data_IF_070801960797
#
_entry.id   IF_070801960797
#
_cell.length_a   1.000
_cell.length_b   1.000
_cell.length_c   1.000
_cell.angle_alpha   90.00
_cell.angle_beta   90.00
_cell.angle_gamma   90.00
#
_symmetry.space_group_name_H-M   'P 1'
#
loop_
_entity.id
_entity.type
_entity.pdbx_description
1 polymer ?
#
# COMPACT_ATOMS: atom_id res chain seq x y z
N UNK A 1 35.10 -16.19 9.05
CA UNK A 1 33.78 -14.76 8.91
C UNK A 1 33.31 -15.70 8.17
N UNK A 2 32.02 -16.28 7.88
CA UNK A 2 31.39 -16.24 7.14
C UNK A 2 30.03 -15.11 6.91
N UNK A 3 30.31 -14.82 5.49
CA UNK A 3 29.26 -13.76 5.41
C UNK A 3 28.11 -14.12 5.38
N UNK A 4 26.89 -14.32 5.91
CA UNK A 4 25.63 -14.27 6.24
C UNK A 4 25.13 -13.46 4.69
N UNK A 5 24.81 -14.61 3.58
CA UNK A 5 23.68 -13.26 2.19
C UNK A 5 22.51 -13.55 3.24
N UNK A 6 22.27 -12.05 2.84
CA UNK A 6 21.07 -11.52 3.14
C UNK A 6 19.96 -12.91 1.90
N UNK A 7 19.05 -13.13 2.49
CA UNK A 7 18.28 -13.78 1.56
C UNK A 7 17.48 -13.04 0.68
N UNK A 8 17.50 -11.87 0.92
CA UNK A 8 16.93 -10.68 -0.08
C UNK A 8 17.91 -10.39 -1.29
N UNK A 9 18.69 -10.84 -2.08
CA UNK A 9 19.38 -10.64 -3.32
C UNK A 9 18.52 -10.11 -4.17
N UNK A 10 18.20 -9.60 -4.38
CA UNK A 10 17.82 -8.29 -5.94
C UNK A 10 16.48 -9.30 -6.66
N UNK A 11 15.38 -9.24 -6.22
CA UNK A 11 14.57 -9.82 -7.03
C UNK A 11 14.21 -8.57 -7.88
N UNK A 12 14.34 -8.65 -9.31
CA UNK A 12 14.32 -7.74 -10.27
C UNK A 12 13.40 -6.53 -9.92
N UNK A 13 13.20 -5.36 -9.88
CA UNK A 13 12.79 -4.01 -9.83
C UNK A 13 10.93 -4.24 -10.51
N UNK A 14 10.32 -4.52 -10.25
CA UNK A 14 9.01 -4.96 -10.31
C UNK A 14 9.11 -4.09 -11.66
N UNK A 15 8.29 -5.37 -12.85
CA UNK A 15 8.30 -4.02 -13.59
C UNK A 15 6.67 -3.31 -13.63
N UNK A 16 6.56 -1.86 -14.51
CA UNK A 16 5.32 -0.77 -14.26
C UNK A 16 4.17 -1.84 -14.92
N UNK A 17 3.00 -1.15 -14.31
CA UNK A 17 1.87 -1.70 -15.02
C UNK A 17 0.83 -0.84 -15.73
N UNK A 18 0.20 -0.73 -16.39
CA UNK A 18 -1.00 -0.09 -16.86
C UNK A 18 -2.25 -0.08 -16.36
N UNK A 19 -2.59 0.45 -15.75
CA UNK A 19 -4.32 -0.03 -15.11
C UNK A 19 -5.54 0.91 -15.55
N UNK A 20 -6.74 0.29 -15.99
CA UNK A 20 -8.24 1.44 -17.01
C UNK A 20 -8.72 1.49 -15.59
N UNK A 21 -9.16 2.52 -14.86
CA UNK A 21 -10.33 2.89 -13.65
C UNK A 21 -11.62 2.51 -14.51
N UNK A 22 -12.65 2.09 -13.95
CA UNK A 22 -14.03 2.22 -14.00
C UNK A 22 -14.81 3.44 -14.94
N UNK A 23 -14.06 4.66 -14.85
CA UNK A 23 -14.24 5.73 -15.43
C UNK A 23 -13.68 5.70 -16.44
N UNK A 24 -13.04 4.92 -17.00
CA UNK A 24 -12.03 4.88 -18.26
C UNK A 24 -11.01 5.69 -17.77
N UNK A 25 -10.39 6.10 -17.00
CA UNK A 25 -8.94 7.15 -16.69
C UNK A 25 -8.13 5.82 -16.73
N UNK A 26 -6.96 6.09 -17.27
CA UNK A 26 -5.47 5.47 -17.29
C UNK A 26 -4.64 5.93 -15.60
N UNK A 27 -4.02 5.09 -15.32
CA UNK A 27 -2.98 5.11 -14.44
C UNK A 27 -2.00 3.87 -14.54
N UNK A 28 -1.08 4.51 -13.99
CA UNK A 28 0.50 3.62 -14.06
C UNK A 28 0.84 3.32 -13.04
N UNK A 29 1.15 2.21 -12.23
CA UNK A 29 1.40 1.27 -11.53
C UNK A 29 2.83 1.29 -11.63
N UNK A 30 3.72 1.53 -10.42
CA UNK A 30 5.11 1.35 -10.26
C UNK A 30 5.36 1.39 -8.52
N UNK A 31 6.56 0.52 -8.68
CA UNK A 31 7.52 0.77 -7.52
C UNK A 31 7.57 2.49 -7.06
N UNK A 32 7.37 2.95 -5.24
CA UNK A 32 7.81 3.95 -4.86
C UNK A 32 9.35 4.00 -5.28
N UNK A 33 9.86 5.27 -5.63
CA UNK A 33 11.54 5.48 -5.84
C UNK A 33 11.79 6.60 -5.15
N UNK A 34 13.15 6.66 -4.08
CA UNK A 34 13.43 7.94 -3.49
C UNK A 34 13.41 9.32 -4.32
N UNK A 35 13.32 9.45 -5.70
CA UNK A 35 12.98 10.48 -6.62
C UNK A 35 11.73 11.20 -6.25
N UNK A 36 10.55 9.93 -5.58
CA UNK A 36 9.18 10.68 -5.76
C UNK A 36 8.46 11.58 -4.52
N UNK A 37 9.93 11.98 -3.78
CA UNK A 37 9.55 13.23 -2.23
C UNK A 37 8.81 14.02 -2.89
N UNK A 38 8.64 14.71 -4.31
CA UNK A 38 7.71 15.46 -4.53
C UNK A 38 6.33 15.12 -4.78
N UNK A 39 6.39 14.50 -5.31
CA UNK A 39 5.33 13.35 -5.93
C UNK A 39 4.14 13.15 -4.09
N UNK A 40 5.00 12.05 -3.75
CA UNK A 40 4.76 11.89 -2.08
C UNK A 40 4.23 13.05 -1.15
N UNK A 41 4.73 13.97 -1.11
CA UNK A 41 5.00 15.44 -0.50
C UNK A 41 3.10 16.29 -1.12
N UNK A 42 2.78 16.14 -2.44
CA UNK A 42 1.97 16.62 -2.79
C UNK A 42 0.58 15.28 -2.70
N UNK A 43 0.82 14.04 -2.79
CA UNK A 43 0.18 13.42 -1.82
C UNK A 43 -0.51 13.58 -0.64
N UNK A 44 0.40 13.47 0.21
CA UNK A 44 -0.02 13.08 1.41
C UNK A 44 -1.10 14.74 1.70
N UNK A 45 -0.36 16.36 0.88
CA UNK A 45 -1.19 17.23 1.37
C UNK A 45 -2.41 17.23 1.04
N UNK A 46 -3.40 16.30 0.25
CA UNK A 46 -4.57 16.20 -0.41
C UNK A 46 -5.29 14.96 0.74
N UNK A 47 -4.44 14.24 0.98
CA UNK A 47 -5.38 13.15 2.37
C UNK A 47 -5.96 13.94 3.31
N UNK A 48 -7.28 13.08 3.99
CA UNK A 48 -7.99 13.27 4.87
C UNK A 48 -7.03 12.73 6.13
N UNK A 49 -7.20 13.45 7.60
CA UNK A 49 -6.54 13.48 9.01
C UNK A 49 -6.36 11.67 8.65
N UNK A 50 -7.73 11.28 8.36
CA UNK A 50 -8.02 9.81 8.93
C UNK A 50 -6.91 9.12 7.81
N UNK A 51 -6.81 9.49 6.15
CA UNK A 51 -6.09 9.16 5.24
C UNK A 51 -4.44 8.83 5.79
N UNK A 52 -4.39 9.90 6.31
CA UNK A 52 -2.89 10.05 6.51
C UNK A 52 -2.56 9.11 8.01
N UNK A 53 -3.47 8.92 9.17
CA UNK A 53 -3.46 7.85 9.88
C UNK A 53 -3.20 6.34 9.28
N UNK A 54 -3.88 6.16 7.90
CA UNK A 54 -3.76 4.61 7.01
C UNK A 54 -2.31 4.73 6.16
N UNK A 55 -1.84 5.93 6.07
CA UNK A 55 -0.84 5.53 5.09
C UNK A 55 0.08 4.70 5.53
N UNK A 56 0.56 5.14 6.64
CA UNK A 56 1.67 4.02 7.42
C UNK A 56 1.28 3.27 8.63
N UNK A 57 0.35 2.70 8.86
CA UNK A 57 0.15 1.94 9.82
C UNK A 57 0.18 3.03 11.19
N UNK A 58 -0.58 4.12 11.28
CA UNK A 58 -0.25 5.02 12.34
C UNK A 58 0.91 5.63 12.61
N UNK A 59 2.00 5.30 11.75
CA UNK A 59 3.67 6.59 12.20
C UNK A 59 3.51 6.90 11.86
N UNK A 60 2.48 8.23 10.39
CA UNK A 60 2.41 9.42 9.66
C UNK A 60 1.67 9.92 10.77
N UNK A 61 1.99 10.70 10.74
CA UNK A 61 1.15 12.31 12.19
C UNK A 61 1.05 13.52 11.37
N UNK A 62 1.92 14.00 9.83
CA UNK A 62 1.80 15.17 9.39
C UNK A 62 1.88 14.94 7.63
N UNK A 63 1.36 16.16 7.12
CA UNK A 63 2.42 16.26 5.77
C UNK A 63 4.14 16.72 5.17
N UNK A 64 4.77 16.58 6.30
CA UNK A 64 6.12 17.44 5.97
C UNK A 64 6.60 16.52 5.00
N UNK A 65 7.76 17.66 4.65
CA UNK A 65 8.39 17.39 3.44
C UNK A 65 9.68 16.09 3.97
N UNK A 66 10.02 16.21 6.02
CA UNK A 66 10.42 14.60 6.27
C UNK A 66 9.61 13.60 6.28
N UNK A 67 8.28 13.56 6.33
CA UNK A 67 7.36 12.71 6.24
C UNK A 67 7.48 12.20 4.81
N UNK A 68 7.23 13.03 3.75
CA UNK A 68 7.39 12.52 2.49
C UNK A 68 8.82 11.79 1.77
N UNK A 69 10.01 12.06 2.77
CA UNK A 69 11.35 11.64 2.47
C UNK A 69 11.14 10.56 3.20
N UNK A 70 10.74 9.94 4.08
CA UNK A 70 10.89 8.49 5.27
C UNK A 70 9.89 7.94 4.01
N UNK A 71 8.95 8.19 3.60
CA UNK A 71 7.53 7.48 3.07
C UNK A 71 8.61 7.31 1.23
N UNK A 72 9.49 7.71 1.05
CA UNK A 72 10.40 7.07 -0.17
C UNK A 72 11.32 6.42 -0.31
N UNK A 73 11.80 6.14 1.17
CA UNK A 73 13.32 5.66 1.67
C UNK A 73 12.58 4.52 2.55
N UNK A 74 12.73 3.23 1.82
CA UNK A 74 12.01 2.02 2.13
C UNK A 74 13.22 1.24 3.14
N UNK A 75 12.97 0.73 4.06
CA UNK A 75 13.65 -0.33 4.99
C UNK A 75 13.61 -2.09 3.55
N UNK A 76 14.54 -2.90 3.71
CA UNK A 76 14.05 -4.44 2.84
C UNK A 76 13.26 -4.81 3.29
N UNK A 77 12.58 -4.58 4.51
CA UNK A 77 11.09 -5.41 4.88
C UNK A 77 10.16 -4.79 4.41
N UNK A 78 10.04 -3.50 4.14
CA UNK A 78 9.11 -2.13 2.96
C UNK A 78 9.11 -2.67 2.09
N UNK A 79 7.78 -2.69 1.48
CA UNK A 79 7.70 -2.06 -0.24
C UNK A 79 6.28 -1.71 -0.41
N UNK A 80 6.89 -0.75 -1.21
CA UNK A 80 4.94 -0.08 -1.68
C UNK A 80 5.26 0.41 -3.12
N UNK A 81 3.76 0.32 -3.56
CA UNK A 81 3.58 0.75 -5.03
C UNK A 81 2.78 1.71 -5.19
N UNK A 82 3.04 2.59 -6.28
CA UNK A 82 2.68 4.35 -6.27
C UNK A 82 1.53 3.89 -7.53
N UNK A 83 -0.29 4.59 -7.47
CA UNK A 83 -0.80 4.71 -8.34
C UNK A 83 -0.71 6.42 -9.05
N UNK A 84 0.11 6.48 -10.19
CA UNK A 84 0.36 7.71 -11.20
C UNK A 84 -0.58 7.71 -12.14
N UNK A 85 -1.01 9.18 -12.10
CA UNK A 85 -1.90 9.52 -13.36
C UNK A 85 -1.05 10.41 -13.82
N UNK A 86 -2.25 10.57 -15.33
CA UNK A 86 -1.63 11.87 -15.95
C UNK A 86 -2.72 12.90 -16.42
N UNK A 87 -2.43 14.15 -15.28
CA UNK A 87 -3.45 15.20 -15.27
C UNK A 87 -2.64 16.21 -16.48
N UNK A 88 -3.14 16.57 -17.44
CA UNK A 88 -3.03 17.84 -18.18
C UNK A 88 -1.41 17.76 -18.53
N UNK A 89 -0.30 16.33 -19.17
CA UNK A 89 0.68 16.32 -18.94
C UNK A 89 1.62 16.14 -17.88
N UNK A 90 0.93 16.49 -16.51
CA UNK A 90 2.02 16.25 -15.36
C UNK A 90 1.52 14.70 -14.74
N UNK A 91 2.91 14.31 -14.26
CA UNK A 91 2.40 13.00 -12.92
C UNK A 91 2.10 13.58 -11.75
N UNK A 92 0.63 12.48 -11.83
CA UNK A 92 0.25 13.40 -9.73
C UNK A 92 0.22 11.70 -9.36
N UNK A 93 0.27 11.41 -8.12
CA UNK A 93 0.02 10.35 -7.38
C UNK A 93 -1.41 10.55 -6.93
N UNK A 94 -2.20 9.50 -7.07
CA UNK A 94 -3.18 9.17 -7.00
C UNK A 94 -3.83 8.26 -5.71
N UNK A 95 -2.39 7.21 -5.38
CA UNK A 95 -3.25 6.44 -4.15
C UNK A 95 -1.79 5.68 -4.28
N UNK A 96 -1.80 5.16 -3.02
CA UNK A 96 -0.50 4.09 -2.61
C UNK A 96 -0.75 2.87 -2.29
N UNK A 97 -0.26 1.96 -2.12
CA UNK A 97 0.02 0.45 -0.89
C UNK A 97 1.11 0.01 -0.88
N UNK A 98 1.01 -0.51 0.26
CA UNK A 98 2.64 -0.65 1.10
C UNK A 98 2.48 -2.03 1.74
N UNK A 99 3.36 -2.77 2.06
CA UNK A 99 3.50 -3.63 3.17
C UNK A 99 4.64 -3.38 3.87
N UNK A 100 5.16 -3.77 5.19
CA UNK A 100 5.80 -4.37 5.48
C UNK A 100 6.20 -5.27 6.19
N UNK A 101 6.88 -6.61 6.27
CA UNK A 101 7.15 -7.66 6.70
C UNK A 101 7.32 -8.29 8.02
N UNK A 102 7.00 -9.10 8.79
CA UNK A 102 7.40 -9.81 9.96
C UNK A 102 9.08 -9.80 9.75
N UNK A 103 9.50 -10.20 10.98
CA UNK A 103 11.31 -10.21 10.55
C UNK A 103 11.32 -11.80 10.56
N UNK A 104 10.87 -12.66 10.54
CA UNK A 104 10.95 -14.13 9.81
C UNK A 104 10.41 -14.34 8.25
N UNK A 105 10.15 -12.83 7.92
CA UNK A 105 9.12 -13.03 6.24
C UNK A 105 8.22 -13.30 5.91
N UNK A 106 7.49 -14.11 6.88
CA UNK A 106 6.29 -15.22 6.42
C UNK A 106 5.19 -14.55 6.18
N UNK A 107 5.40 -13.38 7.21
CA UNK A 107 4.24 -12.43 6.99
C UNK A 107 4.31 -11.03 7.07
N UNK A 108 3.07 -10.12 6.32
CA UNK A 108 3.25 -9.01 6.76
C UNK A 108 2.05 -7.79 7.40
N UNK A 109 2.15 -6.80 7.42
CA UNK A 109 0.95 -6.01 7.71
C UNK A 109 0.80 -4.93 6.28
N UNK A 110 -0.11 -4.56 5.83
CA UNK A 110 -0.04 -3.94 4.34
C UNK A 110 -1.39 -2.86 5.18
N UNK A 111 -1.17 -1.48 4.19
CA UNK A 111 -2.39 -0.43 3.92
C UNK A 111 -1.91 0.25 2.24
N UNK A 112 -3.13 0.54 2.15
CA UNK A 112 -3.68 1.59 1.16
C UNK A 112 -4.65 2.63 1.31
N UNK A 113 -3.97 3.50 0.84
CA UNK A 113 -4.29 4.89 0.54
C UNK A 113 -5.04 5.50 -1.00
N UNK A 114 -5.78 5.93 -1.01
CA UNK A 114 -6.44 6.55 -2.15
C UNK A 114 -7.01 8.21 -1.95
N UNK A 115 -6.15 8.85 -2.60
CA UNK A 115 -6.77 10.48 -2.91
C UNK A 115 -7.93 10.37 -2.79
N UNK A 116 -8.93 11.10 -2.03
CA UNK A 116 -10.08 11.35 -2.32
C UNK A 116 -11.19 11.24 -3.30
N UNK A 117 -10.31 12.56 -4.58
CA UNK A 117 -10.92 12.51 -5.92
C UNK A 117 -10.89 11.70 -6.71
N UNK A 118 -10.03 10.38 -5.94
CA UNK A 118 -9.57 9.33 -6.67
C UNK A 118 -10.29 8.05 -6.35
N UNK A 119 -10.94 8.30 -5.29
CA UNK A 119 -11.99 6.61 -4.86
C UNK A 119 -12.95 6.57 -5.44
N UNK A 120 -13.46 4.98 -5.36
CA UNK A 120 -14.43 4.45 -5.50
C UNK A 120 -14.11 4.21 -7.62
N UNK A 121 -13.15 4.55 -7.94
CA UNK A 121 -13.10 4.54 -9.02
C UNK A 121 -12.22 2.98 -9.64
N UNK A 122 -11.81 2.44 -8.23
CA UNK A 122 -10.75 0.95 -8.51
C UNK A 122 -9.67 1.03 -8.30
N UNK A 123 -9.08 1.74 -8.24
CA UNK A 123 -7.78 2.75 -8.11
C UNK A 123 -6.77 1.68 -6.53
N UNK A 124 -7.93 1.17 -5.52
CA UNK A 124 -7.39 0.82 -4.22
C UNK A 124 -7.32 -0.71 -4.60
N UNK A 125 -8.38 -1.08 -5.37
CA UNK A 125 -8.36 -2.85 -5.88
C UNK A 125 -7.68 -3.32 -6.57
N UNK A 126 -7.05 -2.36 -7.84
CA UNK A 126 -5.58 -2.38 -9.05
C UNK A 126 -4.72 -2.55 -7.86
N UNK A 127 -4.30 -1.69 -6.70
CA UNK A 127 -2.78 -1.52 -6.03
C UNK A 127 -2.62 -2.97 -5.22
N UNK A 128 -3.96 -3.11 -4.52
CA UNK A 128 -3.59 -4.19 -3.80
C UNK A 128 -3.26 -5.66 -4.82
N UNK A 129 -4.10 -5.58 -5.79
CA UNK A 129 -4.18 -6.85 -6.50
C UNK A 129 -2.80 -6.90 -6.96
N UNK A 130 -2.04 -5.83 -7.25
CA UNK A 130 -0.23 -6.01 -7.71
C UNK A 130 0.55 -6.07 -6.06
N UNK A 131 0.00 -5.44 -5.19
CA UNK A 131 0.38 -5.55 -4.12
C UNK A 131 0.54 -7.29 -3.72
N UNK A 132 -0.25 -7.62 -3.50
CA UNK A 132 -0.54 -9.03 -3.52
C UNK A 132 -0.06 -9.97 -3.98
N UNK A 133 0.46 -10.10 -5.40
CA UNK A 133 1.13 -10.35 -6.43
C UNK A 133 2.60 -10.65 -5.97
N UNK A 134 2.97 -9.21 -5.56
CA UNK A 134 4.35 -9.02 -5.06
C UNK A 134 4.71 -9.83 -3.89
N UNK A 135 4.07 -9.67 -2.99
CA UNK A 135 3.94 -10.13 -1.99
C UNK A 135 3.93 -12.13 -1.61
N UNK A 136 3.36 -12.70 -2.89
CA UNK A 136 3.40 -13.84 -3.27
C UNK A 136 4.89 -13.84 -3.70
N UNK A 137 5.28 -14.02 -4.95
CA UNK A 137 6.46 -13.31 -5.23
C UNK A 137 7.83 -13.95 -4.26
N UNK A 138 7.70 -12.70 -3.21
CA UNK A 138 8.45 -12.97 -2.34
C UNK A 138 8.63 -14.02 -1.14
N UNK A 139 7.34 -14.62 -1.46
CA UNK A 139 7.40 -15.78 -0.63
C UNK A 139 6.53 -15.69 0.93
N UNK A 140 5.81 -14.61 1.23
CA UNK A 140 5.05 -13.77 2.04
C UNK A 140 3.88 -15.34 2.36
N UNK A 141 3.73 -15.42 3.15
CA UNK A 141 2.76 -16.37 3.33
C UNK A 141 0.90 -15.93 3.75
N UNK A 142 0.89 -14.59 4.33
CA UNK A 142 -0.32 -13.97 5.20
C UNK A 142 -0.18 -12.64 5.30
N UNK A 143 -1.38 -11.76 5.04
CA UNK A 143 -1.06 -10.68 4.73
C UNK A 143 -1.98 -10.10 5.53
N UNK A 144 -2.05 -8.79 6.33
CA UNK A 144 -3.12 -8.31 7.85
C UNK A 144 -2.98 -6.86 7.02
N UNK A 145 -4.39 -6.28 7.82
CA UNK A 145 -4.58 -5.09 7.81
C UNK A 145 -5.52 -4.67 8.99
N UNK A 146 -5.42 -3.64 9.17
CA UNK A 146 -6.19 -3.31 10.45
C UNK A 146 -7.18 -1.91 10.36
N UNK A 147 -8.18 -1.75 10.39
CA UNK A 147 -9.17 -0.47 10.37
C UNK A 147 -10.37 -0.57 11.21
N UNK A 148 -10.99 0.52 11.22
CA UNK A 148 -12.04 1.20 11.73
C UNK A 148 -13.10 0.12 11.36
N UNK A 149 -13.87 -0.42 12.62
CA UNK A 149 -15.20 -1.40 12.13
C UNK A 149 -16.26 -0.63 11.42
N UNK A 150 -16.33 0.27 11.30
CA UNK A 150 -17.49 1.68 10.32
C UNK A 150 -16.66 1.53 9.24
N UNK A 151 -15.45 1.23 9.01
CA UNK A 151 -15.26 1.84 7.56
C UNK A 151 -16.04 0.88 6.37
N UNK A 152 -16.85 1.24 5.94
CA UNK A 152 -17.48 0.54 4.69
C UNK A 152 -16.85 0.39 3.62
N UNK A 153 -16.04 1.32 3.27
CA UNK A 153 -15.30 1.05 1.71
C UNK A 153 -14.26 -0.04 1.75
N UNK A 154 -13.32 0.06 2.66
CA UNK A 154 -12.57 -0.95 3.58
C UNK A 154 -13.06 -2.45 3.60
N UNK A 155 -13.84 -2.50 3.96
CA UNK A 155 -14.47 -3.98 4.24
C UNK A 155 -15.24 -4.17 3.14
N UNK A 156 -15.56 -3.40 1.98
CA UNK A 156 -15.68 -3.65 0.49
C UNK A 156 -14.84 -4.50 -0.50
N UNK A 157 -13.52 -3.08 -0.22
CA UNK A 157 -12.48 -3.77 -0.95
C UNK A 157 -11.73 -5.28 0.05
N UNK A 158 -11.72 -5.58 0.80
CA UNK A 158 -10.86 -6.62 1.61
C UNK A 158 -11.84 -7.54 1.36
N UNK A 159 -13.40 -7.37 1.36
CA UNK A 159 -14.03 -8.86 0.84
C UNK A 159 -14.16 -9.10 -0.80
N UNK A 160 -13.79 -7.92 -1.51
CA UNK A 160 -13.57 -8.60 -2.74
C UNK A 160 -12.09 -9.35 -3.35
N UNK A 161 -11.02 -8.37 -2.45
CA UNK A 161 -9.88 -9.38 -2.48
C UNK A 161 -9.41 -10.64 -1.59
N UNK A 162 -10.67 -11.13 -1.16
CA UNK A 162 -10.84 -12.55 -0.47
C UNK A 162 -10.19 -12.39 0.85
N UNK A 163 -9.66 -11.15 1.30
CA UNK A 163 -9.58 -11.21 3.38
C UNK A 163 -10.63 -11.47 4.05
N UNK A 164 -10.32 -11.86 4.85
CA UNK A 164 -11.40 -12.65 6.16
C UNK A 164 -11.44 -11.33 7.29
N UNK A 165 -12.55 -11.73 7.99
CA UNK A 165 -12.73 -10.00 8.44
C UNK A 165 -12.66 -10.48 9.86
N UNK A 166 -12.00 -10.49 10.97
CA UNK A 166 -12.35 -10.30 12.65
C UNK A 166 -12.32 -8.99 13.16
N UNK A 167 -13.46 -9.12 14.26
CA UNK A 167 -13.28 -8.51 14.66
C UNK A 167 -11.97 -8.40 15.97
N UNK A 168 -11.27 -7.50 16.44
CA UNK A 168 -10.39 -6.93 17.02
C UNK A 168 -10.34 -7.36 18.77
N UNK A 169 -10.02 -8.50 19.50
CA UNK A 169 -10.42 -8.61 20.55
C UNK A 169 -10.15 -7.32 22.07
N UNK A 170 -9.28 -6.47 21.54
CA UNK A 170 -8.29 -5.83 22.21
C UNK A 170 -9.34 -4.27 21.87
N UNK A 171 -9.62 -4.06 21.00
CA UNK A 171 -10.33 -2.81 20.72
C UNK A 171 -11.34 -3.09 19.62
N UNK A 172 -12.67 -2.85 20.40
CA UNK A 172 -14.05 -3.42 19.37
C UNK A 172 -14.34 -2.26 18.50
N UNK A 173 -13.63 -1.29 18.13
CA UNK A 173 -13.95 -0.18 17.31
C UNK A 173 -12.82 -0.68 16.14
N UNK A 174 -11.84 -1.19 16.24
CA UNK A 174 -11.04 -1.80 15.20
C UNK A 174 -11.63 -3.53 14.48
N UNK A 175 -11.18 -3.76 13.17
CA UNK A 175 -11.07 -4.90 12.50
C UNK A 175 -9.95 -4.79 11.44
N UNK A 176 -9.40 -6.75 12.26
CA UNK A 176 -8.18 -7.11 11.67
C UNK A 176 -8.68 -7.37 10.24
N UNK A 177 -8.01 -7.70 9.32
CA UNK A 177 -8.21 -8.31 7.86
C UNK A 177 -7.77 -9.03 7.76
N UNK A 178 -7.55 -10.70 7.54
CA UNK A 178 -6.15 -11.33 7.21
C UNK A 178 -7.00 -11.82 5.85
N UNK A 179 -5.57 -12.64 4.90
CA UNK A 179 -5.40 -12.72 3.60
C UNK A 179 -4.00 -13.73 3.94
N UNK A 180 -4.72 -15.22 3.33
CA UNK A 180 -3.68 -16.82 3.34
C UNK A 180 -3.16 -15.95 1.57
N UNK A 181 -1.69 -16.32 1.46
CA UNK A 181 -1.46 -15.81 0.21
C UNK A 181 -1.09 -17.27 -0.35
N UNK A 182 -0.77 -18.38 0.19
CA UNK A 182 -0.19 -19.93 -0.22
C UNK A 182 -0.84 -20.08 -1.12
N UNK A 183 -0.74 -20.45 -2.34
CA UNK A 183 -2.03 -21.87 -3.22
C UNK A 183 -1.98 -22.85 -2.52
#
# INVERSE_FOLDING_TARGET
MQQISSPFSAAANPASWKGRLRDGRLIHIRPIDAADVSLERDFLSRLTPEGLSYRFLGLIKDNSEEAARDLTHFDPREFALAAIADEDGSEVEVGVACYRTSDDGTRCDCAVTVDPAWQKCGVGGILMQHLIGMARLRGIRRMYAVDAARSVGTHALARHLGFHSRPDPEDPASVTFELELND
#
